data_IF_072712806676
#
_entry.id   IF_072712806676
#
_cell.length_a   1.000
_cell.length_b   1.000
_cell.length_c   1.000
_cell.angle_alpha   90.00
_cell.angle_beta   90.00
_cell.angle_gamma   90.00
#
_symmetry.space_group_name_H-M   'P 1'
#
loop_
_entity.id
_entity.type
_entity.pdbx_description
1 polymer ?
#
# COMPACT_ATOMS: atom_id res chain seq x y z
N UNK A 1 -4.83 20.40 4.91
CA UNK A 1 -4.19 20.01 3.65
C UNK A 1 -2.67 19.92 3.60
N UNK A 2 -2.05 21.00 4.22
CA UNK A 2 -0.03 20.87 3.65
C UNK A 2 0.63 20.07 4.04
N UNK A 3 0.33 19.47 5.07
CA UNK A 3 1.31 18.54 5.57
C UNK A 3 2.83 17.59 4.79
N UNK A 4 2.31 16.98 4.28
CA UNK A 4 3.26 15.93 2.76
C UNK A 4 3.68 16.89 1.68
N UNK A 5 2.74 17.45 1.38
CA UNK A 5 3.72 18.66 0.05
C UNK A 5 4.71 19.85 0.50
N UNK A 6 4.64 19.95 1.72
CA UNK A 6 5.57 20.97 2.63
C UNK A 6 6.25 19.89 3.48
N UNK A 7 6.50 18.29 3.83
CA UNK A 7 7.77 18.00 4.05
C UNK A 7 8.30 17.65 2.86
N UNK A 8 7.95 17.34 1.58
CA UNK A 8 8.42 16.90 0.70
C UNK A 8 9.14 18.02 -0.40
N UNK A 9 8.62 19.61 -0.03
CA UNK A 9 9.36 20.39 -0.48
C UNK A 9 10.49 20.92 0.44
N UNK A 10 10.60 20.93 1.82
CA UNK A 10 11.65 20.78 2.53
C UNK A 10 12.42 19.79 1.89
N UNK A 11 11.85 18.83 1.90
CA UNK A 11 13.61 17.86 1.22
C UNK A 11 14.12 18.24 0.10
N UNK A 12 13.39 18.68 -0.92
CA UNK A 12 14.18 19.23 -1.98
C UNK A 12 14.25 20.87 -1.91
N UNK A 13 14.10 21.10 -0.98
CA UNK A 13 14.93 23.20 -0.95
C UNK A 13 15.98 22.61 -0.35
N UNK A 14 16.35 21.60 0.80
CA UNK A 14 17.71 21.50 1.10
C UNK A 14 17.94 19.87 0.95
N UNK A 15 18.52 19.75 0.39
CA UNK A 15 19.04 17.94 0.11
C UNK A 15 19.85 17.94 1.13
N UNK A 16 20.70 18.90 1.98
CA UNK A 16 21.29 18.48 3.05
C UNK A 16 21.02 18.87 4.24
N UNK A 17 20.31 19.65 4.71
CA UNK A 17 19.93 20.48 5.83
C UNK A 17 18.60 19.48 6.70
N UNK A 18 17.84 18.63 5.91
CA UNK A 18 17.18 18.19 6.51
C UNK A 18 17.54 16.40 6.29
N UNK A 19 17.58 15.56 7.67
CA UNK A 19 17.99 14.17 8.11
C UNK A 19 17.74 13.68 6.67
N UNK A 20 17.83 13.80 5.37
CA UNK A 20 16.86 13.22 4.51
C UNK A 20 17.40 11.41 4.90
N UNK A 21 16.33 10.41 4.54
CA UNK A 21 16.19 9.75 5.12
C UNK A 21 17.21 8.64 4.22
N UNK A 22 18.16 8.32 4.81
CA UNK A 22 19.29 7.96 3.98
C UNK A 22 19.28 6.59 3.13
N UNK A 23 19.19 7.19 1.45
CA UNK A 23 18.65 5.88 0.75
C UNK A 23 18.61 3.97 0.98
N UNK A 24 17.49 3.74 1.23
CA UNK A 24 17.90 2.38 1.37
C UNK A 24 19.00 1.59 1.54
N UNK A 25 19.46 1.13 2.52
CA UNK A 25 21.22 0.03 1.64
C UNK A 25 20.63 -0.81 0.84
N UNK A 26 21.34 -1.25 0.18
CA UNK A 26 21.05 -2.51 -0.81
C UNK A 26 20.88 -3.63 -0.27
N UNK A 27 21.48 -3.81 1.22
CA UNK A 27 20.96 -4.99 1.96
C UNK A 27 19.06 -4.91 2.70
N UNK A 28 18.77 -3.73 3.09
CA UNK A 28 17.47 -2.91 3.43
C UNK A 28 16.60 -3.35 2.51
N UNK A 29 16.82 -3.09 1.05
CA UNK A 29 16.07 -3.34 -0.49
C UNK A 29 16.08 -4.59 -0.64
N UNK A 30 17.02 -5.69 -0.33
CA UNK A 30 16.85 -6.63 -0.71
C UNK A 30 15.73 -7.38 0.42
N UNK A 31 15.98 -6.99 1.71
CA UNK A 31 15.45 -7.69 2.22
C UNK A 31 13.63 -7.30 2.31
N UNK A 32 13.14 -6.30 1.95
CA UNK A 32 12.01 -5.70 1.30
C UNK A 32 11.20 -6.76 -0.35
N UNK A 33 12.63 -6.71 -0.70
CA UNK A 33 12.15 -7.05 -2.11
C UNK A 33 11.88 -9.13 -1.40
N UNK A 34 12.78 -9.53 -0.23
CA UNK A 34 12.82 -11.15 -0.24
C UNK A 34 11.16 -11.19 0.42
N UNK A 35 10.38 -10.27 1.12
CA UNK A 35 9.29 -10.14 1.54
C UNK A 35 8.04 -10.28 0.13
N UNK A 36 8.12 -9.99 -1.37
CA UNK A 36 7.28 -10.51 -2.47
C UNK A 36 8.01 -11.63 -3.04
N UNK A 37 6.85 -12.63 -3.11
CA UNK A 37 6.98 -13.81 -3.95
C UNK A 37 7.00 -13.41 -5.53
N UNK A 38 8.08 -13.65 -6.16
CA UNK A 38 7.92 -13.48 -7.61
C UNK A 38 7.13 -14.03 -8.72
N UNK A 39 7.01 -15.54 -8.51
CA UNK A 39 6.32 -16.51 -8.63
C UNK A 39 4.78 -16.19 -8.43
N UNK A 40 4.24 -15.21 -7.31
CA UNK A 40 2.59 -14.85 -7.12
C UNK A 40 1.95 -14.27 -8.56
N UNK A 41 1.17 -14.33 -9.28
CA UNK A 41 0.53 -13.66 -9.92
C UNK A 41 0.05 -12.37 -9.92
N UNK A 42 0.05 -11.58 -10.88
CA UNK A 42 -0.25 -10.26 -10.41
C UNK A 42 0.51 -8.75 -10.56
N UNK A 43 0.30 -7.99 -10.04
CA UNK A 43 0.66 -6.54 -10.11
C UNK A 43 2.02 -6.37 -8.90
N UNK A 44 2.84 -5.87 -9.10
CA UNK A 44 2.94 -5.34 -7.76
C UNK A 44 3.94 -3.83 -7.70
N UNK A 45 3.05 -3.46 -6.33
CA UNK A 45 2.91 -2.04 -6.84
C UNK A 45 3.91 -1.31 -5.50
N UNK A 46 5.07 -0.43 -6.10
CA UNK A 46 5.81 0.08 -5.03
C UNK A 46 5.22 1.86 -4.85
N UNK A 47 4.60 2.02 -3.67
CA UNK A 47 4.62 3.62 -3.66
C UNK A 47 5.78 4.25 -2.59
N UNK A 48 5.92 4.97 -3.55
CA UNK A 48 7.62 6.08 -2.87
C UNK A 48 8.45 5.33 -3.58
N UNK A 49 8.72 5.19 -4.08
CA UNK A 49 10.18 4.44 -4.91
C UNK A 49 11.22 5.36 -4.85
N UNK A 50 11.08 6.94 -4.83
CA UNK A 50 12.54 7.44 -4.35
C UNK A 50 13.17 7.40 -5.73
N UNK A 51 14.59 6.86 -4.76
CA UNK A 51 15.73 6.72 -6.05
C UNK A 51 15.87 5.36 -7.07
N UNK A 52 14.71 4.28 -6.48
CA UNK A 52 14.58 3.66 -6.70
C UNK A 52 15.62 2.03 -6.75
N UNK A 53 16.12 2.58 -5.25
CA UNK A 53 16.84 1.33 -4.78
C UNK A 53 15.73 0.16 -4.48
N UNK A 54 14.56 0.33 -4.05
CA UNK A 54 13.76 -1.27 -3.56
C UNK A 54 13.13 -1.31 -4.66
N UNK A 55 13.20 -0.48 -6.32
CA UNK A 55 12.39 -0.82 -7.55
C UNK A 55 13.57 -1.96 -8.16
N UNK A 56 14.94 -2.02 -8.09
CA UNK A 56 16.18 -2.28 -8.62
C UNK A 56 15.88 -4.03 -7.28
N UNK A 57 15.78 -4.18 -6.40
CA UNK A 57 15.81 -5.50 -5.36
C UNK A 57 14.57 -5.60 -5.76
N UNK A 58 13.51 -5.36 -6.25
CA UNK A 58 12.44 -6.23 -7.02
C UNK A 58 12.47 -6.61 -8.24
N UNK A 59 13.23 -5.97 -9.04
CA UNK A 59 13.51 -6.75 -10.31
C UNK A 59 14.47 -7.95 -10.53
N UNK A 60 15.53 -7.56 -9.01
CA UNK A 60 16.68 -8.45 -9.41
C UNK A 60 16.06 -9.66 -8.39
N UNK A 61 15.02 -9.50 -7.68
CA UNK A 61 14.30 -10.66 -7.03
C UNK A 61 13.33 -11.80 -8.13
N UNK A 62 13.44 -10.80 -9.68
CA UNK A 62 12.65 -11.87 -10.30
C UNK A 62 11.29 -11.03 -10.84
N UNK A 63 11.11 -9.93 -10.11
CA UNK A 63 9.99 -9.60 -10.78
C UNK A 63 10.07 -9.12 -12.02
N UNK A 64 8.65 -9.51 -13.18
CA UNK A 64 9.12 -8.54 -14.56
C UNK A 64 8.97 -7.45 -14.74
N UNK A 65 9.28 -6.48 -15.39
CA UNK A 65 9.13 -5.16 -15.27
C UNK A 65 7.79 -4.37 -15.48
N UNK A 66 7.31 -5.36 -16.16
CA UNK A 66 5.75 -4.83 -16.45
C UNK A 66 4.80 -5.69 -15.74
N UNK A 67 5.19 -6.29 -14.39
CA UNK A 67 4.44 -6.15 -13.45
C UNK A 67 4.14 -5.75 -12.25
N UNK A 68 5.78 -4.26 -12.47
CA UNK A 68 5.81 -3.06 -11.49
C UNK A 68 5.09 -1.88 -11.41
N UNK A 69 4.59 -1.75 -10.40
CA UNK A 69 3.93 -0.50 -10.80
C UNK A 69 4.67 0.52 -9.84
N UNK A 70 5.55 1.61 -10.24
CA UNK A 70 6.47 2.86 -9.11
C UNK A 70 5.61 3.91 -9.02
N UNK A 71 4.78 4.45 -8.07
CA UNK A 71 4.32 5.97 -7.57
C UNK A 71 5.21 6.13 -6.98
N UNK A 72 5.54 7.41 -7.60
CA UNK A 72 6.79 8.61 -7.35
C UNK A 72 5.49 9.90 -7.26
N UNK A 73 5.80 10.38 -5.82
CA UNK A 73 5.00 11.91 -5.98
C UNK A 73 5.84 12.87 -6.12
N UNK A 74 7.73 12.62 -6.34
CA UNK A 74 8.55 13.86 -6.93
C UNK A 74 8.02 13.32 -8.41
N UNK A 75 8.05 14.84 -9.20
CA UNK A 75 7.84 14.58 -10.45
C UNK A 75 9.84 14.22 -11.06
N UNK A 76 11.14 15.07 -10.43
CA UNK A 76 12.26 14.70 -10.54
C UNK A 76 12.59 13.26 -10.43
N UNK A 77 12.22 12.53 -8.74
CA UNK A 77 12.35 10.96 -9.09
C UNK A 77 11.64 9.84 -10.16
N UNK A 78 10.43 10.66 -10.38
CA UNK A 78 9.53 9.50 -11.25
C UNK A 78 10.65 9.64 -12.76
N UNK A 79 10.62 11.04 -13.01
CA UNK A 79 11.88 11.03 -14.32
C UNK A 79 12.99 10.22 -13.90
N UNK A 80 13.37 10.01 -13.17
CA UNK A 80 14.55 9.35 -13.21
C UNK A 80 14.49 7.87 -13.34
N UNK A 81 13.62 7.84 -12.42
CA UNK A 81 12.95 5.67 -12.34
C UNK A 81 12.26 5.53 -13.53
N UNK A 82 11.75 6.58 -14.45
CA UNK A 82 10.90 6.15 -15.98
C UNK A 82 12.39 6.03 -16.84
N UNK A 83 13.53 6.79 -16.76
CA UNK A 83 15.01 6.34 -17.24
C UNK A 83 15.69 5.67 -17.15
N UNK A 84 15.62 5.01 -15.59
CA UNK A 84 16.48 4.05 -14.82
C UNK A 84 16.03 2.51 -15.28
N UNK A 85 14.74 2.66 -15.48
CA UNK A 85 13.60 1.32 -15.41
C UNK A 85 12.91 1.44 -16.41
N UNK A 86 13.54 1.02 -17.74
CA UNK A 86 12.53 0.76 -19.01
C UNK A 86 11.72 -0.41 -18.81
N UNK A 87 10.57 -0.66 -19.44
CA UNK A 87 9.46 -1.65 -18.87
C UNK A 87 8.97 -1.72 -17.49
N UNK A 88 9.27 -0.66 -16.53
CA UNK A 88 8.37 -0.59 -15.50
C UNK A 88 7.83 0.02 -15.49
N UNK A 89 6.08 0.74 -14.88
CA UNK A 89 5.16 1.52 -14.69
C UNK A 89 5.41 2.35 -13.85
N UNK A 90 6.20 3.73 -14.58
CA UNK A 90 6.27 4.55 -13.13
C UNK A 90 5.24 5.90 -13.50
N UNK A 91 4.44 6.08 -12.58
CA UNK A 91 3.71 6.81 -12.43
C UNK A 91 4.04 8.33 -10.87
N UNK A 92 4.01 9.50 -12.01
CA UNK A 92 3.97 10.40 -10.65
C UNK A 92 2.74 10.78 -9.80
N UNK A 93 2.56 10.71 -9.00
CA UNK A 93 1.34 10.49 -8.12
C UNK A 93 1.64 10.53 -6.57
N UNK A 94 0.13 10.62 -6.09
CA UNK A 94 0.14 10.39 -4.55
C UNK A 94 -0.36 8.64 -4.22
N UNK A 95 0.71 8.38 -3.59
CA UNK A 95 0.34 6.92 -3.14
C UNK A 95 -0.51 6.39 -2.38
N UNK A 96 -1.59 7.47 -1.50
CA UNK A 96 -2.62 7.15 -0.87
C UNK A 96 -3.99 6.96 -2.33
N UNK A 97 -3.75 7.56 -3.04
CA UNK A 97 -4.57 7.28 -4.33
C UNK A 97 -4.02 6.12 -5.49
N UNK A 98 -3.32 5.22 -5.08
CA UNK A 98 -2.92 4.15 -6.19
C UNK A 98 -3.67 3.31 -6.92
N UNK A 99 -4.49 3.03 -6.40
CA UNK A 99 -6.06 2.55 -6.96
C UNK A 99 -6.07 2.92 -7.79
N UNK A 100 -5.97 4.50 -8.60
CA UNK A 100 -6.47 5.76 -9.48
C UNK A 100 -5.38 4.90 -10.76
N UNK A 101 -4.12 4.37 -10.48
CA UNK A 101 -2.87 4.08 -11.39
C UNK A 101 -3.06 2.63 -12.04
N UNK A 102 -4.26 1.74 -11.76
CA UNK A 102 -3.96 0.65 -11.75
C UNK A 102 -4.86 0.15 -13.42
N UNK A 103 -4.63 -0.75 -14.15
CA UNK A 103 -5.38 -0.85 -14.84
C UNK A 103 -6.32 -1.98 -14.75
N UNK A 104 -7.68 -1.23 -15.45
CA UNK A 104 -9.24 -1.94 -14.60
C UNK A 104 -9.23 -3.31 -14.65
N UNK A 105 -9.71 -4.29 -13.50
CA UNK A 105 -9.43 -5.86 -13.25
C UNK A 105 -7.80 -6.31 -12.88
N UNK A 106 -7.10 -5.38 -12.52
CA UNK A 106 -5.82 -5.82 -11.85
C UNK A 106 -5.40 -6.57 -10.65
N UNK A 107 -4.91 -8.36 -11.16
CA UNK A 107 -4.82 -8.32 -9.73
C UNK A 107 -3.81 -8.23 -9.26
N UNK A 108 -3.46 -7.46 -7.56
CA UNK A 108 -2.42 -7.50 -7.13
C UNK A 108 -1.85 -8.39 -6.02
N UNK A 109 -0.88 -8.65 -6.39
CA UNK A 109 0.50 -9.98 -5.48
C UNK A 109 1.25 -9.05 -4.54
N UNK A 110 1.49 -7.92 -4.31
CA UNK A 110 1.99 -7.00 -3.31
C UNK A 110 1.84 -5.78 -3.38
N UNK A 111 1.93 -5.05 -2.38
CA UNK A 111 1.94 -3.60 -2.15
C UNK A 111 3.28 -3.48 -1.14
N UNK A 112 4.09 -2.50 -1.56
CA UNK A 112 5.35 -2.31 -0.88
C UNK A 112 5.61 -0.90 -0.96
N UNK A 113 5.72 -0.44 -0.21
CA UNK A 113 5.69 1.09 0.51
C UNK A 113 6.84 1.75 1.32
N UNK A 114 7.51 2.93 0.86
CA UNK A 114 8.60 3.64 1.37
C UNK A 114 8.18 4.73 2.09
N UNK A 115 6.85 4.68 2.00
CA UNK A 115 5.87 6.03 2.39
C UNK A 115 6.22 6.00 3.95
N UNK A 116 6.91 7.19 4.42
CA UNK A 116 7.30 7.31 5.92
C UNK A 116 5.70 7.52 6.24
N UNK A 117 4.75 6.35 6.91
CA UNK A 117 3.38 6.48 7.18
C UNK A 117 3.12 6.91 8.53
N UNK A 118 4.20 6.71 9.41
CA UNK A 118 4.23 7.19 10.73
C UNK A 118 4.02 9.14 11.18
N UNK A 119 4.62 9.34 9.49
CA UNK A 119 4.30 11.17 9.62
C UNK A 119 2.78 11.15 9.30
N UNK A 120 1.69 10.42 9.02
CA UNK A 120 0.33 10.70 8.65
C UNK A 120 -0.77 10.07 9.80
N UNK A 121 -1.84 11.00 9.98
CA UNK A 121 -2.93 10.37 10.95
C UNK A 121 -3.21 8.69 10.58
N UNK A 122 -3.53 8.31 12.12
CA UNK A 122 -4.01 6.82 12.42
C UNK A 122 -5.01 6.35 11.13
N UNK A 123 -6.27 7.28 10.48
CA UNK A 123 -7.01 6.65 10.12
C UNK A 123 -6.69 7.03 8.66
N UNK A 124 -5.83 7.76 8.04
CA UNK A 124 -5.22 7.63 6.91
C UNK A 124 -4.29 6.35 6.55
N UNK A 125 -3.10 6.28 7.19
CA UNK A 125 -2.29 4.84 7.45
C UNK A 125 -3.31 3.57 7.30
N UNK A 126 -4.53 3.54 8.40
CA UNK A 126 -4.87 2.46 8.25
C UNK A 126 -5.64 2.35 6.74
N UNK A 127 -6.41 3.44 6.57
CA UNK A 127 -7.40 3.60 5.16
C UNK A 127 -6.70 2.75 4.19
N UNK A 128 -4.77 3.37 3.93
CA UNK A 128 -4.39 2.98 2.80
C UNK A 128 -3.80 1.59 2.74
N UNK A 129 -3.48 0.88 3.93
CA UNK A 129 -3.04 -0.64 3.99
C UNK A 129 -4.67 -1.53 3.79
N UNK A 130 -5.83 -1.07 4.81
CA UNK A 130 -6.83 -1.98 4.24
C UNK A 130 -7.43 -2.01 2.68
N UNK A 131 -7.12 -0.81 1.95
CA UNK A 131 -7.54 -0.72 0.82
C UNK A 131 -6.35 -1.92 -0.43
N UNK A 132 -5.58 -1.32 0.34
CA UNK A 132 -4.17 -2.41 -0.49
C UNK A 132 -4.20 -3.60 -0.17
N UNK A 133 -5.02 -4.41 1.22
CA UNK A 133 -4.78 -5.59 1.27
C UNK A 133 -6.52 -6.54 0.51
N UNK A 134 -7.42 -4.91 0.35
CA UNK A 134 -8.40 -5.67 0.14
C UNK A 134 -8.69 -5.99 -1.35
N UNK A 135 -7.39 -5.56 -2.61
CA UNK A 135 -7.20 -5.55 -3.96
C UNK A 135 -6.26 -7.02 -3.88
N UNK A 136 -5.93 -7.26 -2.89
CA UNK A 136 -5.16 -8.86 -3.39
C UNK A 136 -6.08 -9.87 -2.89
N UNK A 137 -5.29 -10.85 -3.49
CA UNK A 137 -6.08 -12.47 -3.26
C UNK A 137 -5.40 -12.75 -1.57
N UNK A 138 -5.81 -13.69 -1.33
CA UNK A 138 -5.53 -14.08 0.34
C UNK A 138 -4.11 -14.16 0.80
N UNK A 139 -3.07 -14.69 -0.41
CA UNK A 139 -1.51 -14.19 -0.31
C UNK A 139 -1.10 -13.21 -0.68
N UNK A 140 -1.77 -11.94 -0.37
CA UNK A 140 -1.57 -10.76 -1.12
C UNK A 140 -0.59 -10.06 0.49
N UNK A 141 0.35 -9.06 0.22
CA UNK A 141 1.29 -8.69 1.09
C UNK A 141 1.47 -7.20 1.02
N UNK A 142 1.27 -6.39 2.39
CA UNK A 142 1.57 -5.23 2.12
C UNK A 142 2.93 -4.80 2.81
N UNK A 143 3.54 -4.78 2.26
CA UNK A 143 5.24 -4.56 3.23
C UNK A 143 5.50 -3.04 3.27
N UNK A 144 5.92 -2.76 4.11
CA UNK A 144 6.09 -1.16 4.65
C UNK A 144 7.33 -0.73 5.33
N UNK A 145 8.14 -0.30 4.68
CA UNK A 145 9.27 0.12 5.35
C UNK A 145 9.33 1.07 6.25
N UNK A 146 9.82 1.07 7.66
CA UNK A 146 9.36 2.08 8.58
C UNK A 146 10.89 2.11 9.38
N UNK A 147 11.67 3.44 9.70
CA UNK A 147 12.71 3.80 11.32
C UNK A 147 12.07 3.53 12.44
N UNK A 148 10.35 3.90 12.59
CA UNK A 148 9.87 3.63 13.89
C UNK A 148 9.80 2.44 14.83
N UNK A 149 9.75 2.21 15.48
CA UNK A 149 9.67 0.83 16.32
C UNK A 149 8.29 0.31 16.57
N UNK A 150 7.48 1.19 16.09
CA UNK A 150 5.86 0.89 15.89
C UNK A 150 5.36 0.39 14.87
N UNK A 151 4.67 -0.57 14.75
CA UNK A 151 4.10 -0.72 13.71
C UNK A 151 3.17 0.66 13.22
N UNK A 152 2.82 1.16 11.89
CA UNK A 152 1.92 1.76 10.95
C UNK A 152 0.40 1.68 11.51
N UNK A 153 0.23 0.63 11.57
CA UNK A 153 -1.10 0.45 12.48
C UNK A 153 -1.07 -0.62 13.67
N UNK A 154 -2.34 -0.74 14.61
CA UNK A 154 -1.69 -1.93 15.72
C UNK A 154 -2.36 -3.23 15.25
N UNK A 155 -2.30 -4.26 15.62
CA UNK A 155 -2.77 -5.21 15.75
C UNK A 155 -4.46 -5.35 16.08
N UNK A 156 -4.71 -4.02 17.30
CA UNK A 156 -6.10 -4.10 17.46
C UNK A 156 -7.12 -3.63 16.27
N UNK A 157 -6.52 -3.30 15.06
CA UNK A 157 -7.69 -3.63 14.18
C UNK A 157 -7.75 -4.61 13.29
N UNK A 158 -7.14 -6.08 13.60
CA UNK A 158 -7.49 -7.20 13.43
C UNK A 158 -6.49 -7.53 12.27
N UNK A 159 -5.41 -7.05 11.76
CA UNK A 159 -4.73 -7.16 11.18
C UNK A 159 -3.28 -7.36 11.94
N UNK A 160 -2.47 -8.11 12.18
CA UNK A 160 -1.66 -8.77 12.88
C UNK A 160 -0.43 -8.35 11.75
N UNK A 161 0.97 -7.54 11.99
CA UNK A 161 1.67 -7.29 11.20
C UNK A 161 3.17 -8.33 11.67
N UNK A 162 4.19 -9.00 11.05
CA UNK A 162 4.76 -9.48 10.92
C UNK A 162 5.61 -8.57 10.93
N UNK A 163 7.09 -8.65 11.97
CA UNK A 163 7.82 -7.64 11.86
C UNK A 163 9.42 -8.15 11.59
N UNK A 164 10.49 -7.47 11.02
CA UNK A 164 11.80 -7.76 10.73
C UNK A 164 12.79 -6.56 10.96
N UNK A 165 13.63 -7.22 10.97
CA UNK A 165 14.45 -5.95 12.13
C UNK A 165 16.15 -6.09 10.94
N UNK A 166 15.97 -4.98 10.04
CA UNK A 166 17.58 -4.94 9.13
C UNK A 166 18.39 -4.26 9.75
N UNK A 167 19.29 -4.86 10.35
CA UNK A 167 20.27 -4.14 11.44
C UNK A 167 21.57 -3.82 10.39
N UNK A 168 21.78 -4.16 9.04
CA UNK A 168 22.16 -4.70 7.92
C UNK A 168 22.13 -3.01 7.46
N UNK A 169 21.74 -1.84 8.05
CA UNK A 169 21.02 -0.36 7.28
C UNK A 169 21.72 0.33 8.55
N UNK A 170 21.87 1.22 8.21
CA UNK A 170 21.79 2.60 9.55
C UNK A 170 21.17 3.88 9.50
N UNK A 171 20.02 4.16 10.10
CA UNK A 171 19.64 3.61 11.51
C UNK A 171 19.61 2.38 11.16
N UNK A 172 19.05 1.31 11.52
CA UNK A 172 18.63 0.08 11.87
C UNK A 172 16.40 0.57 11.43
N UNK A 173 16.45 -0.66 10.78
CA UNK A 173 15.14 -0.48 9.98
C UNK A 173 14.63 -1.31 9.97
N UNK A 174 12.76 -1.35 10.02
CA UNK A 174 11.96 -2.20 10.24
C UNK A 174 11.70 -2.25 9.21
N UNK A 175 11.07 -3.88 8.69
CA UNK A 175 10.17 -4.01 7.72
C UNK A 175 9.15 -4.79 8.52
N UNK A 176 7.59 -4.10 8.16
CA UNK A 176 6.35 -4.85 8.59
C UNK A 176 5.18 -5.11 7.14
N UNK A 177 5.25 -6.61 7.73
CA UNK A 177 4.64 -6.92 6.67
C UNK A 177 2.99 -7.37 7.10
N UNK A 178 1.84 -7.23 6.27
CA UNK A 178 0.55 -7.14 6.64
C UNK A 178 0.11 -8.11 5.48
N UNK A 179 -0.81 -9.07 6.05
CA UNK A 179 -1.13 -9.99 5.07
C UNK A 179 -2.94 -10.05 5.73
N UNK A 180 -3.81 -10.32 4.04
CA UNK A 180 -4.80 -10.45 4.35
C UNK A 180 -5.11 -11.65 5.08
N UNK A 181 -5.63 -11.32 6.55
CA UNK A 181 -6.07 -12.68 7.33
C UNK A 181 -7.56 -12.69 6.13
N UNK A 182 -7.38 -14.24 6.69
CA UNK A 182 -9.28 -15.39 5.77
C UNK A 182 -9.78 -14.79 7.18
N UNK A 183 -10.36 -14.04 6.82
CA UNK A 183 -11.47 -13.76 8.22
C UNK A 183 -12.67 -14.97 7.96
N UNK A 184 -12.31 -15.93 9.34
CA UNK A 184 -12.83 -16.98 9.19
C UNK A 184 -14.57 -16.65 8.31
N UNK A 185 -14.88 -17.72 7.76
CA UNK A 185 -16.37 -17.89 6.90
C UNK A 185 -17.46 -17.27 7.80
N UNK A 186 -17.43 -17.88 9.30
CA UNK A 186 -18.92 -17.58 9.94
C UNK A 186 -18.63 -15.74 10.15
N UNK A 187 -17.69 -15.37 10.04
CA UNK A 187 -17.98 -13.71 10.25
C UNK A 187 -18.42 -12.86 9.24
N UNK A 188 -18.04 -13.18 7.61
CA UNK A 188 -18.73 -13.29 6.45
C UNK A 188 -19.89 -13.25 6.53
N UNK A 189 -20.57 -14.28 7.12
CA UNK A 189 -21.94 -14.89 7.04
C UNK A 189 -22.70 -14.08 8.15
N UNK A 190 -22.07 -13.50 8.90
CA UNK A 190 -22.98 -12.94 10.37
C UNK A 190 -22.66 -11.28 9.99
N UNK A 191 -22.03 -10.53 8.95
CA UNK A 191 -21.50 -9.14 8.60
C UNK A 191 -22.57 -9.31 7.67
N UNK A 192 -22.74 -10.49 6.23
CA UNK A 192 -24.23 -10.61 5.29
C UNK A 192 -25.38 -10.48 6.01
N UNK A 193 -26.03 -11.49 7.05
CA UNK A 193 -27.17 -10.99 8.28
C UNK A 193 -27.67 -9.87 8.58
N UNK A 194 -26.69 -8.85 8.84
CA UNK A 194 -26.85 -7.94 9.62
C UNK A 194 -26.85 -6.77 8.76
N UNK A 195 -26.50 -6.40 7.49
CA UNK A 195 -26.22 -5.71 6.49
C UNK A 195 -28.02 -6.14 6.03
N UNK A 196 -28.47 -7.65 5.60
CA UNK A 196 -29.71 -7.55 4.71
C UNK A 196 -31.05 -7.50 5.54
N UNK A 197 -30.82 -6.81 6.78
CA UNK A 197 -32.08 -6.79 7.75
C UNK A 197 -32.39 -5.05 7.65
N UNK A 198 -32.64 -4.49 6.10
CA UNK A 198 -33.21 -3.33 5.94
C UNK A 198 -34.63 -3.91 5.54
N UNK A 199 -35.71 -3.03 6.72
CA UNK A 199 -37.41 -3.97 6.44
C UNK A 199 -38.65 -3.92 5.14
N UNK A 200 -38.79 -4.61 4.65
CA UNK A 200 -39.39 -4.86 3.43
C UNK A 200 -40.37 -3.68 3.49
N UNK A 201 -40.28 -2.65 2.26
CA UNK A 201 -41.26 -1.82 2.80
C UNK A 201 -42.97 -2.00 2.70
N UNK A 202 -43.24 -1.85 3.27
CA UNK A 202 -44.86 -2.52 3.78
C UNK A 202 -45.63 -1.75 2.62
N UNK A 203 -46.36 -2.21 1.38
CA UNK A 203 -47.35 -2.06 -0.01
C UNK A 203 -49.00 -1.64 0.85
N UNK A 204 -49.23 -0.53 0.90
CA UNK A 204 -50.42 -0.75 1.61
C UNK A 204 -51.05 -0.22 0.35
N UNK A 205 -51.76 -1.40 0.21
CA UNK A 205 -52.73 -1.77 -1.11
C UNK A 205 -54.01 -1.07 -0.55
N UNK A 206 -54.38 0.39 -0.90
CA UNK A 206 -55.94 1.19 -0.73
C UNK A 206 -56.77 -0.14 -1.60
N UNK A 207 -57.91 -0.26 -0.92
CA UNK A 207 -58.51 -0.85 -2.13
C UNK A 207 -59.84 -0.20 -1.83
N UNK A 208 -60.19 0.71 -3.08
CA UNK A 208 -61.55 1.61 -3.15
C UNK A 208 -62.81 0.45 -3.27
N UNK A 209 -63.79 1.45 -2.96
CA UNK A 209 -64.56 0.11 -2.35
C UNK A 209 -65.84 1.00 -4.24
N UNK A 210 -66.48 0.05 -4.94
CA UNK A 210 -67.30 0.17 -5.77
C UNK A 210 -68.64 1.60 -5.72
N UNK A 211 -68.37 2.11 -6.47
CA UNK A 211 -69.26 3.02 -6.76
C UNK A 211 -70.87 2.56 -7.65
N UNK A 212 -72.01 2.35 -6.30
CA UNK A 212 -73.08 2.35 -7.18
C UNK A 212 -73.88 3.57 -8.45
#
# INVERSE_FOLDING_TARGET
MSGYGDFLKGLLREPGAVSAPTPSSPALAAAIAAKVDPLQSGLVVELGAGTGVVTQALLDRGIAPERLIAVEYCAYFAGLLAQRFPGVTVVQGDAFAFERYLPAGSQIAAVVSGVPLLNFPLPRRRALITRALALQGPSGRFVQLSYGWRPPISSAFGIAPEKTIVWRNFPPAHIWTFTAQEQPVAQQAQAQRTAGWGRPAQALFRISPPTS
#
